data_IF_421464789241
#
_entry.id   IF_421464789241
#
_cell.length_a   1.000
_cell.length_b   1.000
_cell.length_c   1.000
_cell.angle_alpha   90.00
_cell.angle_beta   90.00
_cell.angle_gamma   90.00
#
_symmetry.space_group_name_H-M   'P 1'
#
loop_
_entity.id
_entity.type
_entity.pdbx_description
1 polymer ?
#
# COMPACT_ATOMS: atom_id res chain seq x y z
N UNK A 1 -10.80 -20.09 -2.58
CA UNK A 1 -11.18 -19.34 -3.81
C UNK A 1 -10.04 -18.36 -3.27
N UNK A 2 -10.07 -17.68 -4.39
CA UNK A 2 -8.90 -16.68 -4.77
C UNK A 2 -9.38 -15.29 -3.74
N UNK A 3 -8.88 -14.51 -2.50
CA UNK A 3 -9.26 -13.46 -1.91
C UNK A 3 -8.81 -12.45 -3.42
N UNK A 4 -10.05 -11.05 -2.96
CA UNK A 4 -9.69 -9.81 -3.62
C UNK A 4 -9.41 -8.84 -2.70
N UNK A 5 -8.45 -7.37 -3.42
CA UNK A 5 -7.81 -7.01 -2.51
C UNK A 5 -9.14 -5.76 -3.28
N UNK A 6 -8.91 -4.49 -2.06
CA UNK A 6 -9.35 -3.07 -2.52
C UNK A 6 -8.02 -2.57 -2.18
N UNK A 7 -7.46 -1.59 -3.19
CA UNK A 7 -6.84 -0.80 -2.99
C UNK A 7 -7.23 0.84 -3.21
N UNK A 8 -7.34 1.30 -1.73
CA UNK A 8 -7.77 3.00 -2.14
C UNK A 8 -6.61 3.70 -2.58
N UNK A 9 -7.05 4.71 -3.41
CA UNK A 9 -5.99 5.53 -4.47
C UNK A 9 -5.70 6.49 -4.07
N UNK A 10 -4.88 7.61 -3.94
CA UNK A 10 -4.55 8.89 -3.60
C UNK A 10 -5.89 10.30 -4.12
N UNK A 11 -6.26 10.53 -3.66
CA UNK A 11 -7.34 11.47 -3.61
C UNK A 11 -7.09 12.60 -5.09
N UNK A 12 -5.77 12.32 -5.31
CA UNK A 12 -5.88 12.87 -6.99
C UNK A 12 -6.60 12.28 -7.68
N UNK A 13 -6.93 10.68 -7.78
CA UNK A 13 -7.47 10.14 -8.87
C UNK A 13 -8.92 10.16 -8.46
N UNK A 14 -9.38 10.98 -7.61
CA UNK A 14 -11.17 10.90 -7.19
C UNK A 14 -11.73 11.49 -8.37
N UNK A 15 -11.69 12.48 -9.34
CA UNK A 15 -11.88 12.94 -10.86
C UNK A 15 -12.11 11.90 -11.66
N UNK A 16 -11.10 11.20 -11.64
CA UNK A 16 -11.24 10.03 -13.24
C UNK A 16 -11.21 8.81 -12.85
N UNK A 17 -10.92 8.26 -11.69
CA UNK A 17 -10.62 6.59 -11.63
C UNK A 17 -11.04 6.21 -10.49
N UNK A 18 -10.94 7.21 -9.51
CA UNK A 18 -11.03 5.93 -8.10
C UNK A 18 -12.10 6.45 -7.17
N UNK A 19 -13.20 6.00 -6.63
CA UNK A 19 -14.25 6.02 -5.90
C UNK A 19 -13.75 5.87 -4.50
N UNK A 20 -12.84 4.97 -4.33
CA UNK A 20 -12.49 4.34 -2.57
C UNK A 20 -10.60 5.35 -2.60
N UNK A 21 -10.31 6.02 -1.39
CA UNK A 21 -9.33 6.92 -1.61
C UNK A 21 -9.04 6.88 0.12
N UNK A 22 -9.33 6.14 0.91
CA UNK A 22 -8.99 5.80 2.47
C UNK A 22 -9.18 4.21 2.20
N UNK A 23 -8.19 4.11 3.23
CA UNK A 23 -8.27 2.48 3.73
C UNK A 23 -9.52 2.33 4.46
N UNK A 24 -9.65 3.43 5.36
CA UNK A 24 -11.07 3.61 6.30
C UNK A 24 -12.13 2.97 5.02
N UNK A 25 -12.40 3.90 4.20
CA UNK A 25 -13.26 3.28 3.24
C UNK A 25 -13.40 1.99 2.35
N UNK A 26 -12.07 1.59 2.16
CA UNK A 26 -11.92 -0.13 1.65
C UNK A 26 -12.75 -1.18 2.38
N UNK A 27 -12.17 -0.23 3.73
CA UNK A 27 -12.51 -1.52 5.02
C UNK A 27 -13.89 -1.48 5.27
N UNK A 28 -14.59 -0.13 5.39
CA UNK A 28 -15.90 -0.31 5.00
C UNK A 28 -16.73 -1.30 3.90
N UNK A 29 -16.24 -0.76 3.02
CA UNK A 29 -16.93 -1.88 2.04
C UNK A 29 -16.76 -3.00 1.97
N UNK A 30 -15.79 -3.91 2.45
CA UNK A 30 -15.23 -4.85 2.78
C UNK A 30 -16.23 -5.42 3.93
N UNK A 31 -16.65 -4.52 5.12
CA UNK A 31 -17.61 -4.74 6.73
C UNK A 31 -19.08 -4.61 5.78
N UNK A 32 -19.29 -4.30 4.86
CA UNK A 32 -20.56 -4.07 4.04
C UNK A 32 -20.50 -5.60 3.27
N UNK A 33 -20.00 -5.91 2.51
CA UNK A 33 -20.14 -6.94 1.65
C UNK A 33 -19.36 -8.82 2.05
N UNK A 34 -18.60 -8.79 2.96
CA UNK A 34 -18.16 -9.94 3.88
C UNK A 34 -17.73 -9.69 5.44
N UNK A 35 -18.85 -9.41 5.80
CA UNK A 35 -18.62 -8.97 7.09
C UNK A 35 -18.26 -9.89 8.27
N UNK A 36 -17.44 -9.39 9.14
CA UNK A 36 -16.96 -10.10 10.18
C UNK A 36 -17.65 -10.94 11.30
N UNK A 37 -18.17 -12.02 10.99
CA UNK A 37 -19.40 -13.17 12.12
C UNK A 37 -18.33 -13.80 13.28
N UNK A 38 -18.89 -13.88 14.16
CA UNK A 38 -18.02 -14.60 15.73
C UNK A 38 -18.28 -15.90 15.03
N UNK A 39 -18.99 -16.59 14.19
CA UNK A 39 -18.90 -17.96 13.68
C UNK A 39 -17.40 -18.05 12.61
N UNK A 40 -17.05 -16.99 12.36
CA UNK A 40 -16.26 -17.16 11.08
C UNK A 40 -14.87 -17.02 11.41
N UNK A 41 -14.51 -17.75 11.91
CA UNK A 41 -13.31 -17.89 13.27
C UNK A 41 -12.03 -18.62 12.40
N UNK A 42 -12.46 -19.40 11.22
CA UNK A 42 -11.99 -20.10 10.35
C UNK A 42 -11.45 -19.71 8.72
N UNK A 43 -10.86 -19.24 8.38
CA UNK A 43 -10.42 -18.53 6.54
C UNK A 43 -10.28 -17.77 6.36
N UNK A 44 -9.30 -18.03 5.05
CA UNK A 44 -9.29 -16.37 4.44
C UNK A 44 -10.51 -15.51 4.10
N UNK A 45 -10.23 -14.61 4.15
CA UNK A 45 -11.51 -13.34 3.62
C UNK A 45 -11.76 -13.45 2.66
N UNK A 46 -12.60 -13.26 1.97
CA UNK A 46 -13.09 -13.31 0.65
C UNK A 46 -12.50 -11.80 0.08
N UNK A 47 -12.71 -10.72 0.84
CA UNK A 47 -12.59 -9.61 0.78
C UNK A 47 -11.29 -8.93 1.84
N UNK A 48 -10.32 -7.78 1.26
CA UNK A 48 -9.37 -7.53 1.87
C UNK A 48 -8.89 -6.41 1.53
N UNK A 49 -7.88 -5.85 1.80
CA UNK A 49 -7.09 -4.31 1.36
C UNK A 49 -5.66 -4.84 0.66
N UNK A 50 -5.63 -4.30 -0.44
CA UNK A 50 -4.18 -3.59 -0.58
C UNK A 50 -3.80 -1.97 -0.45
N UNK A 51 -2.48 -2.41 0.70
CA UNK A 51 -2.32 -0.72 1.35
C UNK A 51 -0.90 -0.74 0.22
N UNK A 52 -1.20 0.12 -0.31
CA UNK A 52 0.12 0.97 -1.36
C UNK A 52 0.28 2.31 -0.84
N UNK A 53 1.40 2.83 -0.07
CA UNK A 53 1.89 3.45 0.99
C UNK A 53 1.76 5.19 -0.27
N UNK A 54 1.95 4.86 -1.49
CA UNK A 54 2.25 5.45 -2.35
C UNK A 54 0.39 6.38 -2.86
N UNK A 55 -0.84 5.99 -2.16
CA UNK A 55 -1.55 5.96 -2.01
C UNK A 55 -2.01 6.73 -0.68
N UNK A 56 -2.03 6.28 0.27
CA UNK A 56 -1.99 6.21 1.63
C UNK A 56 -1.32 7.17 2.82
N UNK A 57 0.00 7.39 2.74
CA UNK A 57 0.69 7.97 3.63
C UNK A 57 0.08 9.23 3.98
N UNK A 58 -0.20 10.30 3.13
CA UNK A 58 -0.85 11.28 3.58
C UNK A 58 -2.14 11.24 4.97
N UNK A 59 -2.72 10.16 5.03
CA UNK A 59 -4.19 10.00 5.42
C UNK A 59 -3.71 10.01 6.83
N UNK A 60 -4.28 10.92 7.77
CA UNK A 60 -4.19 10.81 9.15
C UNK A 60 -4.45 9.74 10.26
N UNK A 61 -5.67 8.84 9.57
CA UNK A 61 -6.08 7.69 9.77
C UNK A 61 -5.35 6.90 9.65
N UNK A 62 -4.47 6.37 8.86
CA UNK A 62 -3.75 5.57 8.55
C UNK A 62 -3.22 4.31 9.13
N UNK A 63 -2.37 4.69 10.04
CA UNK A 63 -2.88 3.68 11.44
C UNK A 63 -3.55 3.81 12.37
N UNK A 64 -4.83 3.43 12.26
CA UNK A 64 -5.27 3.01 13.10
C UNK A 64 -6.42 1.92 12.47
N UNK A 65 -6.23 2.35 10.79
CA UNK A 65 -6.88 1.48 9.65
C UNK A 65 -6.13 0.28 9.47
N UNK A 66 -5.21 0.70 9.71
CA UNK A 66 -3.60 -0.68 8.99
C UNK A 66 -4.21 -1.55 10.45
N UNK A 67 -4.53 -1.23 11.78
CA UNK A 67 -4.57 -1.72 12.81
C UNK A 67 -6.45 -2.87 12.86
N UNK A 68 -6.97 -1.84 12.41
CA UNK A 68 -8.19 -2.48 12.07
C UNK A 68 -8.20 -3.63 11.21
N UNK A 69 -7.45 -3.06 10.14
CA UNK A 69 -6.88 -4.58 8.82
C UNK A 69 -6.21 -5.10 9.27
N UNK A 70 -5.61 -5.45 10.54
CA UNK A 70 -4.84 -6.78 11.07
C UNK A 70 -5.70 -7.73 12.21
N UNK A 71 -6.80 -6.79 12.94
CA UNK A 71 -7.55 -7.15 13.66
C UNK A 71 -8.65 -7.98 12.84
N UNK A 72 -9.08 -7.94 11.90
CA UNK A 72 -9.91 -8.23 10.87
C UNK A 72 -9.47 -9.82 10.15
N UNK A 73 -7.86 -9.62 10.09
CA UNK A 73 -7.23 -10.34 9.07
C UNK A 73 -7.51 -10.22 7.40
N UNK A 74 -7.72 -8.44 7.16
CA UNK A 74 -7.50 -8.31 6.15
C UNK A 74 -6.71 -7.79 5.08
N UNK A 75 -5.56 -7.48 5.62
CA UNK A 75 -4.14 -7.55 4.79
C UNK A 75 -3.61 -8.20 3.80
N UNK A 76 -3.97 -8.05 2.68
CA UNK A 76 -3.25 -8.77 1.68
C UNK A 76 -2.41 -8.50 0.95
N UNK A 77 -1.83 -7.53 0.80
CA UNK A 77 -0.81 -6.77 0.02
C UNK A 77 -0.25 -5.57 0.63
N UNK A 78 0.86 -5.32 0.14
CA UNK A 78 1.95 -4.38 0.91
C UNK A 78 2.47 -3.84 -0.06
N UNK A 79 2.52 -2.62 -0.92
CA UNK A 79 3.38 -2.00 -1.21
C UNK A 79 3.77 -1.00 -1.47
N UNK A 80 5.26 -0.71 -1.69
CA UNK A 80 6.40 0.84 -1.46
C UNK A 80 7.16 0.92 -2.56
N UNK A 81 7.46 2.18 -2.60
CA UNK A 81 8.16 3.22 -3.36
C UNK A 81 8.12 4.59 -2.37
N UNK A 82 8.41 5.70 -2.99
CA UNK A 82 8.51 7.02 -2.36
C UNK A 82 7.36 8.08 -3.25
N UNK A 83 6.95 8.86 -2.40
CA UNK A 83 6.15 10.11 -2.83
C UNK A 83 7.82 11.64 -3.30
N UNK A 84 8.06 11.31 -4.47
CA UNK A 84 8.64 12.60 -4.90
C UNK A 84 8.35 14.07 -4.68
N UNK A 85 9.20 14.81 -4.45
CA UNK A 85 8.91 16.65 -4.20
C UNK A 85 10.02 17.12 -4.49
N UNK A 86 9.65 18.19 -5.73
CA UNK A 86 8.74 18.16 -6.24
C UNK A 86 7.93 17.21 -7.05
N UNK A 87 6.37 17.16 -6.83
CA UNK A 87 5.93 15.75 -7.76
C UNK A 87 5.78 16.66 -9.24
N UNK A 88 6.24 15.86 -10.09
CA UNK A 88 6.25 16.40 -11.73
C UNK A 88 5.15 15.83 -12.98
N UNK A 89 4.85 14.23 -12.49
CA UNK A 89 3.82 13.51 -12.79
C UNK A 89 3.33 12.86 -11.63
N UNK A 90 1.75 12.74 -11.45
CA UNK A 90 1.36 12.24 -10.08
C UNK A 90 0.97 10.42 -10.66
N UNK A 91 1.27 10.01 -11.97
CA UNK A 91 1.28 8.52 -12.23
C UNK A 91 3.02 8.15 -12.15
N UNK A 92 3.77 8.40 -12.61
CA UNK A 92 4.29 8.08 -13.24
C UNK A 92 6.13 8.69 -12.87
N UNK A 93 6.19 9.34 -11.93
CA UNK A 93 7.39 10.13 -11.03
C UNK A 93 7.66 9.26 -10.15
N UNK A 94 6.83 8.06 -9.56
CA UNK A 94 7.20 7.52 -8.04
C UNK A 94 8.83 7.41 -7.73
N UNK A 95 9.21 7.40 -6.87
CA UNK A 95 10.51 7.80 -6.14
C UNK A 95 10.85 6.36 -5.59
N UNK A 96 11.95 5.75 -5.76
CA UNK A 96 12.62 4.26 -5.30
C UNK A 96 12.55 4.85 -3.31
N UNK A 97 12.36 3.94 -2.48
CA UNK A 97 12.30 3.69 -1.04
C UNK A 97 13.72 4.73 -0.75
N UNK A 98 13.09 5.60 0.10
CA UNK A 98 14.01 6.84 0.31
C UNK A 98 14.67 7.78 -0.01
N UNK A 99 14.06 8.02 -1.77
CA UNK A 99 14.15 9.11 -2.14
C UNK A 99 13.30 10.53 -2.04
N UNK A 100 11.95 10.08 -1.53
CA UNK A 100 11.28 10.87 -1.30
C UNK A 100 10.62 10.90 0.20
N UNK A 101 9.40 11.45 0.52
CA UNK A 101 8.80 12.33 1.69
C UNK A 101 8.06 10.98 2.65
N UNK A 102 7.83 9.83 2.14
CA UNK A 102 6.86 8.80 3.30
C UNK A 102 7.70 8.80 3.99
N UNK A 103 7.42 8.19 5.40
CA UNK A 103 8.12 7.76 6.23
C UNK A 103 7.85 6.08 6.29
N UNK A 104 8.61 5.42 4.99
CA UNK A 104 8.21 3.72 5.15
C UNK A 104 8.45 2.97 6.36
N UNK A 105 9.63 3.32 7.23
CA UNK A 105 10.00 2.40 8.28
C UNK A 105 8.57 2.73 9.35
N UNK A 106 8.20 3.72 9.28
CA UNK A 106 7.39 3.74 10.07
C UNK A 106 5.79 2.85 10.20
N UNK A 107 5.49 3.12 8.39
CA UNK A 107 4.28 2.87 8.05
C UNK A 107 4.52 1.00 7.97
N UNK A 108 5.74 0.58 7.72
CA UNK A 108 5.76 -0.87 8.06
C UNK A 108 5.44 -1.50 9.28
N UNK A 109 6.43 -0.99 9.63
CA UNK A 109 5.76 -0.87 11.31
C UNK A 109 4.56 -1.63 11.83
N UNK A 110 3.11 -0.54 11.22
CA UNK A 110 2.44 -0.45 11.73
C UNK A 110 1.97 -2.06 11.08
N UNK A 111 2.45 -2.20 9.60
CA UNK A 111 1.50 -3.31 9.20
C UNK A 111 2.35 -4.47 9.35
N UNK A 112 3.83 -4.21 10.21
CA UNK A 112 4.20 -5.77 10.75
C UNK A 112 3.04 -5.67 12.26
N UNK A 113 3.09 -4.97 12.68
CA UNK A 113 2.03 -4.71 14.14
C UNK A 113 0.48 -5.48 14.07
N UNK A 114 -0.28 -5.05 13.02
CA UNK A 114 -1.20 -5.47 12.75
C UNK A 114 -0.90 -7.15 11.91
N UNK A 115 0.04 -7.67 12.27
CA UNK A 115 0.23 -9.07 11.49
C UNK A 115 0.32 -9.53 10.62
N UNK A 116 0.71 -8.87 9.33
CA UNK A 116 1.04 -9.07 7.81
C UNK A 116 2.17 -9.51 8.08
N UNK A 117 2.03 -10.89 7.39
CA UNK A 117 3.53 -11.15 7.82
C UNK A 117 3.92 -11.97 5.50
N UNK A 118 3.02 -10.80 4.71
CA UNK A 118 3.69 -10.86 3.48
C UNK A 118 4.51 -10.56 2.92
N UNK A 119 4.61 -10.47 1.50
CA UNK A 119 6.24 -9.48 1.13
C UNK A 119 5.61 -7.93 0.80
N UNK A 120 7.05 -6.94 1.49
CA UNK A 120 6.65 -5.43 1.01
C UNK A 120 6.90 -5.56 -0.82
N UNK A 121 6.09 -5.24 -1.64
CA UNK A 121 6.14 -5.50 -3.35
C UNK A 121 6.46 -3.89 -3.43
N UNK A 122 7.43 -3.81 -4.54
CA UNK A 122 8.23 -3.03 -5.20
C UNK A 122 7.47 -2.24 -5.67
N UNK A 123 6.75 -1.26 -6.16
CA UNK A 123 5.65 -0.65 -7.19
C UNK A 123 6.04 0.73 -7.57
N UNK A 124 7.19 0.59 -8.61
CA UNK A 124 7.80 2.20 -8.88
C UNK A 124 7.36 2.52 -10.38
N UNK A 125 6.15 3.01 -10.77
CA UNK A 125 5.94 3.77 -11.65
C UNK A 125 6.86 5.10 -12.23
N UNK A 126 7.65 5.08 -12.84
CA UNK A 126 8.61 6.03 -12.74
C UNK A 126 9.37 6.53 -14.23
N UNK A 127 8.82 7.12 -15.30
CA UNK A 127 8.82 7.11 -16.34
C UNK A 127 10.21 6.87 -17.14
N UNK A 128 10.33 8.50 -16.60
CA UNK A 128 11.39 9.59 -16.73
C UNK A 128 12.72 8.78 -16.09
N UNK A 129 12.49 8.26 -15.08
CA UNK A 129 13.97 7.75 -14.13
C UNK A 129 14.31 6.44 -14.15
N UNK A 130 13.22 5.47 -13.32
CA UNK A 130 13.69 3.79 -13.24
C UNK A 130 13.47 2.82 -14.31
N UNK A 131 12.47 3.30 -15.13
CA UNK A 131 12.55 2.42 -16.70
C UNK A 131 13.10 2.99 -17.39
N UNK A 132 14.24 3.95 -17.26
CA UNK A 132 14.96 4.08 -18.57
C UNK A 132 16.40 3.46 -17.80
N UNK A 133 16.48 2.84 -16.70
CA UNK A 133 17.61 2.48 -16.21
C UNK A 133 17.71 0.79 -17.02
N UNK A 134 18.98 0.33 -16.74
CA UNK A 134 19.56 -1.24 -16.45
C UNK A 134 18.40 -2.21 -15.68
N UNK A 135 17.82 -3.03 -16.19
CA UNK A 135 16.99 -3.72 -15.21
C UNK A 135 17.83 -4.68 -14.23
N UNK A 136 18.90 -5.35 -14.00
CA UNK A 136 19.46 -5.22 -13.14
C UNK A 136 20.02 -4.32 -12.14
N UNK A 137 20.59 -3.40 -12.59
CA UNK A 137 20.45 -1.51 -11.64
C UNK A 137 18.98 -1.68 -10.80
N UNK A 138 18.46 -1.70 -11.73
CA UNK A 138 17.02 -1.16 -10.60
C UNK A 138 16.93 -2.43 -9.62
N UNK A 139 17.00 -3.79 -10.20
CA UNK A 139 16.53 -4.98 -8.98
C UNK A 139 17.29 -4.64 -7.72
N UNK A 140 18.89 -4.48 -8.31
CA UNK A 140 20.21 -3.95 -7.19
C UNK A 140 19.75 -3.20 -6.19
N UNK A 141 19.03 -1.69 -7.09
CA UNK A 141 18.81 -0.77 -5.88
C UNK A 141 17.80 -1.24 -5.34
N UNK A 142 16.72 -1.35 -5.72
CA UNK A 142 15.16 -2.26 -5.14
C UNK A 142 15.87 -2.80 -3.85
N UNK A 143 16.87 -3.67 -3.79
CA UNK A 143 17.11 -4.82 -2.76
C UNK A 143 17.89 -3.98 -1.82
N UNK A 144 18.84 -3.13 -2.07
CA UNK A 144 19.71 -2.46 -1.65
C UNK A 144 18.97 -1.27 -0.61
N UNK A 145 17.94 -1.14 -1.21
CA UNK A 145 16.89 0.42 -0.19
C UNK A 145 15.72 -0.40 0.43
N UNK A 146 15.26 -1.25 -0.01
CA UNK A 146 14.45 -2.44 0.73
C UNK A 146 15.61 -2.70 2.47
N UNK A 147 16.48 -2.32 2.27
CA UNK A 147 17.13 -3.16 3.51
C UNK A 147 17.74 -1.93 4.53
N UNK A 148 17.43 -1.11 3.88
CA UNK A 148 17.89 0.52 4.04
C UNK A 148 16.70 1.62 4.31
N UNK A 149 15.85 1.38 4.06
CA UNK A 149 14.55 2.53 3.82
C UNK A 149 13.15 2.01 4.04
N UNK A 150 12.78 0.72 4.52
CA UNK A 150 11.44 0.08 4.57
C UNK A 150 11.81 -0.75 5.88
#
# INVERSE_FOLDING_TARGET
AMPLAIEPLHPMYAADRACINTLEQALDVCDLLDPVSAASTAGPRALGVAIDIYHTWWDPKLQAQIARAGEQQRVLAFHVCDWLTPTTDLLNDRGMMGDGVIDIPRIRSWVEDAGFAGYSEVEIFSTNNWWQRDCAEVLDTCIARHRSAV
#
